data_IF_685366776275
#
_entry.id   IF_685366776275
#
_cell.length_a   1.000
_cell.length_b   1.000
_cell.length_c   1.000
_cell.angle_alpha   90.00
_cell.angle_beta   90.00
_cell.angle_gamma   90.00
#
_symmetry.space_group_name_H-M   'P 1'
#
loop_
_entity.id
_entity.type
_entity.pdbx_description
1 polymer ?
#
# COMPACT_ATOMS: atom_id res chain seq x y z
N UNK A 1 -38.46 33.37 -21.50
CA UNK A 1 -38.24 32.54 -20.48
C UNK A 1 -36.51 31.59 -20.77
N UNK A 2 -36.99 30.77 -21.30
CA UNK A 2 -35.91 29.73 -22.15
C UNK A 2 -34.39 30.25 -22.36
N UNK A 3 -34.36 31.71 -22.59
CA UNK A 3 -33.02 32.28 -22.72
C UNK A 3 -32.07 32.76 -21.35
N UNK A 4 -32.92 32.85 -20.31
CA UNK A 4 -32.22 32.70 -19.09
C UNK A 4 -31.76 31.53 -18.47
N UNK A 5 -32.76 30.91 -18.78
CA UNK A 5 -32.25 29.30 -18.56
C UNK A 5 -30.97 28.93 -18.45
N UNK A 6 -30.79 29.24 -19.93
CA UNK A 6 -29.91 28.39 -20.91
C UNK A 6 -28.16 28.92 -20.47
N UNK A 7 -28.66 30.65 -19.73
CA UNK A 7 -27.57 31.23 -19.69
C UNK A 7 -27.54 31.03 -18.11
N UNK A 8 -28.36 30.70 -17.25
CA UNK A 8 -27.86 29.53 -15.81
C UNK A 8 -27.17 28.45 -16.00
N UNK A 9 -28.03 27.59 -16.67
CA UNK A 9 -27.29 26.39 -17.07
C UNK A 9 -25.92 26.40 -17.81
N UNK A 10 -25.67 27.49 -18.41
CA UNK A 10 -24.46 27.08 -19.19
C UNK A 10 -23.44 28.14 -17.90
N UNK A 11 -24.03 29.11 -17.33
CA UNK A 11 -22.70 29.66 -16.34
C UNK A 11 -22.61 28.59 -14.94
N UNK A 12 -23.53 27.62 -14.65
CA UNK A 12 -23.64 26.65 -14.12
C UNK A 12 -22.87 25.51 -14.74
N UNK A 13 -22.36 25.11 -15.86
CA UNK A 13 -21.59 24.48 -16.31
C UNK A 13 -19.70 24.91 -16.35
N UNK A 14 -20.13 26.32 -16.73
CA UNK A 14 -18.78 26.43 -16.49
C UNK A 14 -18.22 26.98 -15.20
N UNK A 15 -19.10 27.27 -14.24
CA UNK A 15 -18.76 26.76 -12.89
C UNK A 15 -18.52 25.84 -12.44
N UNK A 16 -19.18 24.83 -12.66
CA UNK A 16 -18.73 23.13 -12.34
C UNK A 16 -17.98 23.02 -13.13
N UNK A 17 -17.25 23.07 -14.28
CA UNK A 17 -16.00 22.64 -15.14
C UNK A 17 -14.80 23.56 -13.99
N UNK A 18 -14.80 25.05 -14.19
CA UNK A 18 -14.00 25.34 -12.94
C UNK A 18 -13.28 24.96 -11.87
N UNK A 19 -14.71 24.67 -10.91
CA UNK A 19 -14.69 24.34 -9.65
C UNK A 19 -14.42 23.05 -9.59
N UNK A 20 -14.48 21.78 -10.74
CA UNK A 20 -14.00 20.23 -10.83
C UNK A 20 -12.28 20.88 -11.01
N UNK A 21 -11.66 21.47 -11.84
CA UNK A 21 -10.25 21.57 -12.09
C UNK A 21 -9.46 22.82 -10.83
N UNK A 22 -10.26 23.50 -9.95
CA UNK A 22 -9.86 24.00 -9.34
C UNK A 22 -10.20 22.81 -8.34
N UNK A 23 -11.15 22.10 -7.74
CA UNK A 23 -10.75 20.86 -6.21
C UNK A 23 -10.10 19.95 -7.03
N UNK A 24 -9.65 19.75 -7.73
CA UNK A 24 -8.61 18.89 -8.22
C UNK A 24 -6.81 19.39 -7.72
N UNK A 25 -6.69 21.06 -8.28
CA UNK A 25 -5.72 21.25 -7.90
C UNK A 25 -5.43 21.60 -6.41
N UNK A 26 -6.68 21.86 -5.68
CA UNK A 26 -6.62 22.35 -4.18
C UNK A 26 -6.23 21.04 -3.39
N UNK A 27 -6.90 19.91 -3.60
CA UNK A 27 -6.68 18.43 -3.07
C UNK A 27 -5.53 17.80 -3.33
N UNK A 28 -4.83 18.21 -4.59
CA UNK A 28 -3.32 17.78 -5.05
C UNK A 28 -1.82 18.49 -4.19
N UNK A 29 -3.03 19.69 -3.65
CA UNK A 29 -1.84 20.90 -3.15
C UNK A 29 -1.83 20.71 -2.03
N UNK A 30 -3.08 20.17 -1.26
CA UNK A 30 -3.01 19.77 0.18
C UNK A 30 -2.49 18.15 0.54
N UNK A 31 -2.44 17.96 -0.38
CA UNK A 31 -1.76 16.23 -0.55
C UNK A 31 -0.24 16.74 -0.67
N UNK A 32 0.03 17.42 -1.29
CA UNK A 32 1.47 17.70 -1.26
C UNK A 32 2.06 18.43 -0.25
N UNK A 33 1.34 19.32 0.45
CA UNK A 33 1.68 19.73 1.92
C UNK A 33 1.56 18.47 2.83
N UNK A 34 0.59 17.91 3.06
CA UNK A 34 0.44 16.71 4.03
C UNK A 34 2.13 15.81 3.63
N UNK A 35 2.35 15.51 2.30
CA UNK A 35 3.37 14.64 2.24
C UNK A 35 4.80 15.35 2.34
N UNK A 36 4.67 16.71 2.35
CA UNK A 36 5.88 17.22 2.99
C UNK A 36 5.85 17.31 4.33
N UNK A 37 5.06 17.55 5.01
CA UNK A 37 5.02 17.89 6.24
C UNK A 37 4.87 16.44 6.96
N UNK A 38 4.20 15.36 6.59
CA UNK A 38 4.77 14.26 7.07
C UNK A 38 6.36 13.45 6.77
N UNK A 39 7.16 13.88 5.76
CA UNK A 39 8.38 13.54 5.41
C UNK A 39 9.46 14.55 6.60
N UNK A 40 8.87 15.68 6.68
CA UNK A 40 9.56 16.40 7.97
C UNK A 40 9.58 16.42 9.15
N UNK A 41 8.22 15.79 9.52
CA UNK A 41 7.80 15.44 10.95
C UNK A 41 8.39 14.09 11.56
N UNK A 42 8.34 13.10 10.33
CA UNK A 42 8.60 12.09 10.54
C UNK A 42 9.88 11.46 10.14
N UNK A 43 10.72 12.31 9.90
CA UNK A 43 12.35 11.93 9.84
C UNK A 43 12.91 10.89 10.86
N UNK A 44 12.38 10.98 12.03
CA UNK A 44 12.95 10.00 13.49
C UNK A 44 11.76 8.57 13.34
N UNK A 45 10.97 9.06 12.55
CA UNK A 45 10.05 7.27 12.56
C UNK A 45 10.31 7.11 11.36
N UNK A 46 11.37 7.35 10.20
CA UNK A 46 11.71 6.47 9.72
C UNK A 46 12.94 6.06 9.75
N UNK A 47 13.72 6.68 10.61
CA UNK A 47 14.81 6.30 10.54
C UNK A 47 14.58 5.35 12.14
N UNK A 48 13.44 4.80 12.86
CA UNK A 48 13.95 4.14 13.47
C UNK A 48 13.30 2.49 13.14
N UNK A 49 11.91 2.79 12.08
CA UNK A 49 12.16 1.92 11.24
C UNK A 49 13.00 0.71 10.43
N UNK A 50 14.04 1.47 10.03
CA UNK A 50 15.40 1.37 9.41
C UNK A 50 16.38 0.61 10.64
N UNK A 51 16.29 1.39 12.05
CA UNK A 51 17.35 0.58 12.76
C UNK A 51 16.40 -0.62 13.10
N UNK A 52 15.58 -0.85 13.60
CA UNK A 52 14.21 -2.19 13.44
C UNK A 52 14.81 -3.21 12.44
N UNK A 53 14.90 -2.85 11.82
CA UNK A 53 15.28 -3.59 10.41
C UNK A 53 16.49 -4.01 10.28
N UNK A 54 17.84 -3.21 11.05
CA UNK A 54 18.86 -3.50 11.07
C UNK A 54 19.48 -3.91 12.91
N UNK A 55 18.54 -3.88 13.74
CA UNK A 55 18.67 -4.71 14.75
C UNK A 55 18.30 -6.30 14.57
N UNK A 56 17.12 -6.60 13.71
CA UNK A 56 17.10 -7.58 13.08
C UNK A 56 17.55 -8.69 12.20
N UNK A 57 18.42 -7.69 11.24
CA UNK A 57 19.38 -8.18 10.11
C UNK A 57 21.13 -8.51 11.22
N UNK A 58 21.30 -7.88 11.95
CA UNK A 58 22.38 -7.98 12.85
C UNK A 58 21.83 -9.24 14.07
N UNK A 59 20.45 -9.73 14.49
CA UNK A 59 20.22 -10.22 15.16
C UNK A 59 20.36 -11.85 14.60
N UNK A 60 19.94 -11.99 13.21
CA UNK A 60 19.82 -13.02 12.36
C UNK A 60 20.73 -12.88 10.96
N UNK A 61 21.87 -12.64 11.49
CA UNK A 61 23.20 -12.28 10.45
C UNK A 61 22.23 -12.21 8.53
N UNK A 62 21.69 -11.39 8.73
CA UNK A 62 20.95 -10.72 7.28
C UNK A 62 21.39 -9.78 6.82
N UNK A 63 20.70 -9.24 5.54
CA UNK A 63 21.16 -7.80 5.18
C UNK A 63 20.23 -6.87 5.77
N UNK A 64 19.03 -6.83 5.54
CA UNK A 64 17.85 -6.17 6.28
C UNK A 64 17.06 -7.04 6.86
N UNK A 65 16.69 -6.56 8.19
CA UNK A 65 15.86 -7.32 8.51
C UNK A 65 15.94 -8.55 8.87
N UNK A 66 14.95 -10.37 8.40
CA UNK A 66 15.12 -11.40 7.61
C UNK A 66 15.44 -11.52 6.39
N UNK A 67 16.07 -10.45 5.83
CA UNK A 67 16.25 -10.42 4.36
C UNK A 67 17.87 -10.77 4.15
N UNK A 68 18.16 -11.76 3.50
CA UNK A 68 19.28 -12.10 2.90
C UNK A 68 19.80 -10.87 1.63
N UNK A 69 21.44 -10.99 1.41
CA UNK A 69 21.53 -10.05 0.52
C UNK A 69 20.81 -10.15 -1.03
N UNK A 70 20.34 -11.23 -1.05
CA UNK A 70 19.94 -12.09 -2.67
C UNK A 70 18.39 -11.61 -2.41
N UNK A 71 17.45 -11.95 -1.44
CA UNK A 71 16.19 -11.46 -1.45
C UNK A 71 16.49 -9.86 -1.40
N UNK A 72 16.93 -9.46 -0.64
CA UNK A 72 16.85 -8.08 -0.70
C UNK A 72 17.17 -7.22 -2.23
N UNK A 73 17.73 -7.77 -2.58
CA UNK A 73 18.19 -6.98 -4.06
C UNK A 73 16.91 -7.51 -4.59
N UNK A 74 16.83 -8.89 -5.03
CA UNK A 74 15.15 -9.16 -5.35
C UNK A 74 13.94 -8.37 -5.07
N UNK A 75 13.93 -8.18 -4.14
CA UNK A 75 12.48 -6.91 -3.38
C UNK A 75 12.48 -6.06 -3.80
N UNK A 76 13.87 -5.03 -3.78
CA UNK A 76 14.15 -3.65 -4.23
C UNK A 76 14.23 -3.77 -5.72
N UNK A 77 14.43 -4.86 -6.84
CA UNK A 77 14.53 -4.82 -8.10
C UNK A 77 13.10 -4.37 -8.64
N UNK A 78 12.36 -5.59 -7.91
CA UNK A 78 10.51 -5.40 -7.89
C UNK A 78 10.51 -4.38 -8.00
N UNK A 79 10.53 -3.80 -6.92
CA UNK A 79 10.45 -2.14 -6.65
C UNK A 79 10.78 -0.78 -7.25
N UNK A 80 12.03 -0.82 -7.66
CA UNK A 80 12.54 -0.16 -8.67
C UNK A 80 11.57 -0.19 -10.20
N UNK A 81 11.58 -1.73 -10.63
CA UNK A 81 10.57 -1.28 -11.93
C UNK A 81 9.16 -1.35 -11.66
N UNK A 82 8.63 -0.92 -10.61
CA UNK A 82 7.43 -0.55 -10.66
C UNK A 82 7.47 1.11 -10.52
N UNK A 83 8.57 1.62 -9.85
CA UNK A 83 9.06 3.01 -9.76
C UNK A 83 9.51 3.37 -11.16
N UNK A 84 10.39 2.61 -12.15
CA UNK A 84 10.46 3.27 -13.59
C UNK A 84 9.39 3.01 -13.91
N UNK A 85 8.35 2.05 -14.42
CA UNK A 85 7.11 2.34 -14.80
C UNK A 85 6.17 3.11 -14.57
N UNK A 86 6.16 4.08 -13.13
CA UNK A 86 5.15 4.96 -12.78
C UNK A 86 5.97 6.44 -13.86
N UNK A 87 7.21 6.65 -13.22
CA UNK A 87 7.53 7.17 -13.73
C UNK A 87 7.71 7.56 -15.59
N UNK A 88 8.01 6.14 -16.23
CA UNK A 88 8.49 6.14 -17.31
C UNK A 88 6.75 6.23 -18.20
N UNK A 89 5.50 5.92 -17.77
CA UNK A 89 4.17 6.07 -17.73
C UNK A 89 3.91 7.87 -17.45
N UNK A 90 4.25 7.99 -16.56
CA UNK A 90 4.01 9.67 -16.31
C UNK A 90 4.21 10.74 -17.20
N UNK A 91 6.04 10.23 -17.63
CA UNK A 91 7.14 11.21 -18.09
C UNK A 91 6.20 11.36 -19.52
N UNK A 92 5.84 10.10 -20.27
CA UNK A 92 5.23 9.75 -21.35
C UNK A 92 3.98 10.48 -21.59
N UNK A 93 2.85 9.97 -20.80
CA UNK A 93 1.74 10.88 -20.87
C UNK A 93 1.68 12.51 -20.43
N UNK A 94 3.03 13.08 -19.55
CA UNK A 94 3.08 14.47 -19.31
C UNK A 94 3.62 15.14 -20.68
N UNK A 95 4.61 14.62 -21.26
CA UNK A 95 5.02 14.82 -22.66
C UNK A 95 4.49 15.02 -23.95
N UNK A 96 2.99 14.10 -23.78
CA UNK A 96 2.53 13.83 -25.08
C UNK A 96 1.49 15.00 -24.80
N UNK A 97 0.98 15.07 -23.68
CA UNK A 97 -0.01 16.26 -23.25
C UNK A 97 0.58 17.61 -23.61
N UNK A 98 2.17 17.99 -22.89
CA UNK A 98 2.54 19.27 -23.40
C UNK A 98 2.66 19.50 -24.76
N UNK A 99 3.33 18.72 -25.35
CA UNK A 99 3.47 19.09 -27.15
C UNK A 99 1.59 18.92 -28.21
N UNK A 100 0.83 18.27 -27.30
CA UNK A 100 -0.21 18.17 -28.24
C UNK A 100 -0.97 19.92 -27.81
N UNK A 101 -0.86 19.99 -26.72
CA UNK A 101 -1.84 21.32 -25.73
C UNK A 101 -1.37 22.23 -26.62
N UNK A 102 -2.10 23.15 -27.41
CA UNK A 102 -1.83 24.53 -27.98
C UNK A 102 -1.65 25.21 -26.78
N UNK A 103 0.26 26.35 -27.09
CA UNK A 103 0.58 27.63 -26.37
C UNK A 103 -0.54 28.13 -25.41
N UNK A 104 -0.07 28.59 -24.45
CA UNK A 104 -1.33 29.66 -24.03
C UNK A 104 -2.75 29.57 -23.47
N UNK A 105 -2.83 27.90 -23.95
CA UNK A 105 -4.38 27.71 -23.37
C UNK A 105 -4.42 27.18 -22.15
N UNK A 106 -5.53 27.84 -21.71
CA UNK A 106 -6.05 27.40 -19.93
C UNK A 106 -5.96 25.98 -19.54
N UNK A 107 -5.81 25.02 -20.82
CA UNK A 107 -5.87 23.45 -20.35
C UNK A 107 -4.55 23.46 -20.40
N UNK A 108 -3.12 23.91 -20.79
CA UNK A 108 -1.78 24.03 -20.68
C UNK A 108 -1.31 24.44 -19.68
N UNK A 109 -1.81 25.41 -18.60
CA UNK A 109 -1.63 26.33 -17.54
C UNK A 109 -2.21 25.31 -16.25
N UNK A 110 -3.78 24.77 -16.50
CA UNK A 110 -4.46 23.85 -16.19
C UNK A 110 -3.09 22.40 -15.78
N UNK A 111 -2.32 22.02 -16.19
CA UNK A 111 -1.67 20.95 -16.52
C UNK A 111 -0.30 21.01 -15.85
N UNK A 112 0.32 22.66 -16.16
CA UNK A 112 1.38 22.63 -15.63
C UNK A 112 1.21 22.98 -14.23
N UNK A 113 0.23 23.46 -13.73
CA UNK A 113 0.04 23.71 -12.26
C UNK A 113 0.08 22.31 -11.53
N UNK A 114 -0.85 21.52 -12.54
CA UNK A 114 -1.36 19.80 -11.69
C UNK A 114 0.17 19.23 -11.48
N UNK A 115 1.04 19.49 -12.48
CA UNK A 115 2.50 18.25 -12.46
C UNK A 115 2.96 17.86 -11.28
N UNK A 116 3.20 19.26 -10.56
CA UNK A 116 4.06 18.98 -9.31
C UNK A 116 3.19 18.14 -8.01
N UNK A 117 1.98 18.78 -7.82
CA UNK A 117 1.22 18.39 -6.88
C UNK A 117 0.89 16.42 -7.65
N UNK A 118 0.58 16.04 -8.69
CA UNK A 118 0.70 15.01 -8.94
C UNK A 118 1.31 14.15 -9.03
N UNK A 119 2.85 14.38 -9.55
CA UNK A 119 4.24 13.68 -9.65
C UNK A 119 4.49 13.50 -7.88
N UNK A 120 4.65 14.06 -7.06
CA UNK A 120 4.78 14.22 -5.22
C UNK A 120 3.50 13.08 -5.18
N UNK A 121 2.06 13.21 -5.60
CA UNK A 121 1.43 11.94 -5.03
C UNK A 121 1.91 10.92 -5.76
N UNK A 122 2.53 10.83 -6.76
CA UNK A 122 2.74 9.38 -7.37
C UNK A 122 4.20 9.05 -6.54
N UNK A 123 5.00 10.00 -6.42
CA UNK A 123 6.06 9.04 -5.74
C UNK A 123 5.97 8.85 -3.90
N UNK A 124 4.88 9.80 -3.60
CA UNK A 124 4.86 9.23 -2.16
C UNK A 124 3.66 7.48 -2.43
N UNK A 125 2.61 7.64 -3.15
CA UNK A 125 2.27 5.88 -3.42
C UNK A 125 3.81 4.91 -3.60
N UNK A 126 4.78 5.46 -4.45
CA UNK A 126 5.76 4.13 -4.83
C UNK A 126 6.90 4.16 -3.49
N UNK A 127 6.62 5.70 -2.37
CA UNK A 127 7.28 4.97 -1.40
C UNK A 127 7.12 4.70 -0.27
N UNK A 128 5.37 4.55 -0.07
CA UNK A 128 4.88 3.67 0.51
C UNK A 128 4.98 2.61 0.23
N UNK A 129 4.69 2.07 -0.82
CA UNK A 129 4.71 0.73 -1.70
C UNK A 129 5.81 0.21 -1.60
N UNK A 130 7.24 0.79 -1.14
CA UNK A 130 8.48 -0.12 -0.99
C UNK A 130 8.56 0.12 0.29
N UNK A 131 7.50 0.37 1.60
CA UNK A 131 7.74 -0.09 2.66
C UNK A 131 6.65 -1.30 2.93
N UNK A 132 5.45 -1.10 2.62
CA UNK A 132 4.52 -2.57 2.32
C UNK A 132 5.38 -3.64 1.67
N UNK A 133 6.23 -3.44 0.55
CA UNK A 133 6.94 -4.76 0.09
C UNK A 133 8.12 -5.18 0.64
N UNK A 134 8.88 -4.54 1.69
CA UNK A 134 9.84 -4.78 2.61
C UNK A 134 9.37 -5.43 3.86
N UNK A 135 8.19 -4.57 4.42
CA UNK A 135 7.78 -5.66 5.24
C UNK A 135 6.77 -7.15 5.01
N UNK A 136 6.26 -7.13 3.74
CA UNK A 136 5.97 -8.59 3.14
C UNK A 136 6.75 -9.59 3.10
N UNK A 137 8.35 -8.97 2.51
CA UNK A 137 9.05 -9.57 2.20
C UNK A 137 9.53 -10.28 3.75
N UNK A 138 9.66 -9.42 4.80
CA UNK A 138 10.24 -9.71 5.87
C UNK A 138 9.11 -10.78 6.47
N UNK A 139 7.59 -10.85 6.48
CA UNK A 139 6.87 -11.33 7.34
C UNK A 139 6.76 -13.19 6.41
N UNK A 140 7.45 -13.02 4.64
CA UNK A 140 7.29 -14.09 4.49
C UNK A 140 8.83 -14.88 5.05
N UNK A 141 9.67 -13.98 5.45
CA UNK A 141 10.73 -15.25 5.95
C UNK A 141 10.60 -15.45 7.33
N UNK A 142 9.67 -14.90 8.07
CA UNK A 142 9.20 -15.18 9.26
C UNK A 142 8.15 -16.48 8.95
N UNK A 143 7.51 -16.14 7.98
CA UNK A 143 6.58 -17.67 7.59
C UNK A 143 7.23 -18.70 7.34
N UNK A 144 8.31 -18.72 6.38
CA UNK A 144 9.55 -19.76 6.32
C UNK A 144 10.24 -20.47 7.15
N UNK A 145 10.40 -19.70 8.57
CA UNK A 145 11.31 -20.09 9.54
C UNK A 145 10.31 -20.99 10.31
N UNK A 146 9.12 -20.36 10.74
CA UNK A 146 7.91 -20.63 11.31
C UNK A 146 7.73 -22.08 10.34
N UNK A 147 7.27 -22.68 9.24
CA UNK A 147 7.35 -23.77 8.65
C UNK A 147 8.80 -24.87 8.38
N UNK A 148 9.52 -24.08 8.64
CA UNK A 148 10.79 -24.72 9.00
C UNK A 148 10.85 -25.37 10.26
N UNK A 149 10.53 -25.01 11.17
CA UNK A 149 10.31 -25.22 12.51
C UNK A 149 9.78 -26.50 12.60
N UNK A 150 8.13 -25.97 12.31
CA UNK A 150 7.08 -27.12 12.08
C UNK A 150 7.24 -28.41 11.25
N UNK A 151 8.70 -28.65 10.59
CA UNK A 151 8.41 -29.73 9.65
C UNK A 151 9.64 -30.34 10.45
N UNK A 152 10.54 -29.72 11.11
CA UNK A 152 11.26 -30.44 12.27
C UNK A 152 10.76 -31.32 13.22
N UNK A 153 9.62 -30.44 13.62
CA UNK A 153 8.57 -31.25 14.61
C UNK A 153 8.31 -32.22 15.01
N UNK A 154 7.88 -31.94 13.01
CA UNK A 154 6.65 -33.53 12.34
C UNK A 154 7.81 -34.67 12.33
N UNK A 155 9.00 -34.29 11.73
CA UNK A 155 9.80 -35.33 11.47
C UNK A 155 10.36 -35.91 12.84
N UNK A 156 10.25 -34.97 13.67
CA UNK A 156 10.83 -35.65 15.24
C UNK A 156 10.32 -36.56 15.69
N UNK A 157 8.70 -36.18 15.88
CA UNK A 157 7.44 -36.64 16.21
C UNK A 157 7.38 -38.06 15.34
N UNK A 158 7.95 -38.26 14.23
CA UNK A 158 7.40 -39.41 13.18
C UNK A 158 8.68 -40.33 13.22
N UNK A 159 10.01 -39.95 13.88
CA UNK A 159 11.43 -40.90 14.30
C UNK A 159 11.14 -40.91 15.79
N UNK A 160 10.53 -40.11 16.96
CA UNK A 160 11.28 -40.65 18.43
C UNK A 160 9.89 -41.64 18.57
N UNK A 161 10.30 -42.95 18.94
CA UNK A 161 9.15 -43.94 19.45
C UNK A 161 9.15 -42.88 21.32
N UNK A 162 8.93 -41.90 21.58
CA UNK A 162 8.93 -41.17 22.74
C UNK A 162 9.50 -42.12 23.89
N UNK A 163 9.55 -43.54 23.93
CA UNK A 163 9.86 -44.90 24.73
C UNK A 163 11.57 -44.94 24.77
N UNK A 164 11.93 -44.45 23.52
CA UNK A 164 13.62 -45.23 23.83
C UNK A 164 14.51 -43.88 23.68
N UNK A 165 13.70 -42.80 23.91
CA UNK A 165 14.98 -41.89 24.45
C UNK A 165 14.27 -40.58 25.36
N UNK A 166 14.09 -40.43 26.14
CA UNK A 166 13.65 -39.26 26.76
C UNK A 166 14.26 -38.28 26.78
N UNK A 167 15.71 -38.27 27.17
CA UNK A 167 16.41 -37.18 27.39
C UNK A 167 16.48 -36.12 25.99
N UNK A 168 16.86 -37.21 24.98
CA UNK A 168 16.80 -36.37 23.34
C UNK A 168 15.47 -35.70 22.93
N UNK A 169 14.31 -36.25 23.56
CA UNK A 169 12.99 -35.45 23.36
C UNK A 169 13.04 -34.26 24.05
N UNK A 170 13.09 -34.41 25.31
CA UNK A 170 13.02 -33.42 26.32
C UNK A 170 14.28 -31.92 25.59
N UNK A 171 15.53 -31.95 25.35
CA UNK A 171 16.64 -31.24 24.48
C UNK A 171 15.94 -30.71 23.33
N UNK A 172 14.80 -31.69 22.04
CA UNK A 172 14.61 -31.00 21.00
C UNK A 172 13.39 -30.58 21.41
N UNK A 173 12.30 -30.78 22.34
CA UNK A 173 11.16 -29.46 22.45
C UNK A 173 11.86 -28.72 23.15
N UNK A 174 12.93 -28.67 24.01
CA UNK A 174 13.41 -27.08 24.65
C UNK A 174 14.02 -26.03 23.53
N UNK A 175 14.70 -27.07 22.67
CA UNK A 175 15.60 -26.41 21.64
C UNK A 175 13.86 -25.60 20.59
N UNK A 176 13.02 -26.01 20.58
CA UNK A 176 11.71 -26.22 19.46
C UNK A 176 10.71 -24.81 20.32
N UNK A 177 11.48 -25.22 21.71
CA UNK A 177 10.51 -24.01 22.58
C UNK A 177 11.13 -22.50 22.35
N UNK A 178 12.87 -22.72 22.15
CA UNK A 178 13.85 -21.03 21.95
C UNK A 178 13.25 -20.98 20.85
N UNK A 179 13.11 -21.65 19.70
CA UNK A 179 13.21 -21.49 18.08
C UNK A 179 11.80 -20.82 18.27
N UNK A 180 10.86 -21.17 18.60
CA UNK A 180 8.95 -20.63 18.66
C UNK A 180 9.39 -19.29 19.18
N UNK A 181 9.92 -19.13 20.29
CA UNK A 181 10.06 -17.84 20.84
C UNK A 181 10.89 -16.58 20.22
N UNK A 182 12.18 -16.91 20.00
CA UNK A 182 12.37 -16.49 18.78
C UNK A 182 11.56 -16.29 17.96
N UNK A 183 11.07 -16.75 17.14
CA UNK A 183 10.18 -16.52 15.68
C UNK A 183 8.78 -15.32 16.78
N UNK A 184 8.11 -15.40 17.84
CA UNK A 184 7.68 -14.46 18.27
C UNK A 184 8.30 -12.82 18.86
N UNK A 185 9.18 -12.80 19.18
CA UNK A 185 10.18 -11.62 19.43
C UNK A 185 10.40 -10.95 17.99
N UNK A 186 10.39 -12.03 16.59
CA UNK A 186 11.26 -11.28 15.38
C UNK A 186 9.62 -10.54 15.34
N UNK A 187 8.63 -11.12 15.41
CA UNK A 187 6.91 -11.04 14.94
C UNK A 187 6.69 -9.21 15.68
N UNK A 188 7.39 -9.25 17.59
CA UNK A 188 6.97 -8.14 17.77
C UNK A 188 7.58 -7.02 17.07
N UNK A 189 8.92 -7.33 16.60
CA UNK A 189 10.22 -6.26 15.98
C UNK A 189 9.34 -5.60 15.18
N UNK A 190 8.73 -6.60 14.05
CA UNK A 190 8.05 -6.51 12.84
C UNK A 190 6.52 -5.44 12.94
N UNK A 191 5.87 -5.81 14.17
CA UNK A 191 4.61 -5.20 14.57
C UNK A 191 4.89 -4.23 14.89
N UNK A 192 6.00 -3.87 15.60
CA UNK A 192 6.51 -2.26 15.80
C UNK A 192 7.15 -1.24 14.71
N UNK A 193 7.92 -2.08 13.92
CA UNK A 193 8.12 -1.57 12.27
C UNK A 193 6.88 -1.61 11.35
N UNK A 194 5.82 -1.95 11.59
CA UNK A 194 4.32 -1.91 10.96
C UNK A 194 3.94 -0.08 11.64
N UNK A 195 3.71 -0.36 12.73
CA UNK A 195 3.10 0.92 13.15
C UNK A 195 3.73 2.09 13.10
N UNK A 196 5.16 2.24 12.82
CA UNK A 196 6.10 3.05 12.49
C UNK A 196 5.44 3.22 11.15
N UNK A 197 5.12 2.46 10.21
CA UNK A 197 4.71 2.46 8.48
C UNK A 197 3.72 3.45 8.74
N UNK A 198 2.36 2.87 9.48
CA UNK A 198 1.06 3.43 9.95
C UNK A 198 1.31 4.81 10.24
N UNK A 199 2.15 5.26 10.79
CA UNK A 199 2.65 6.39 11.51
C UNK A 199 3.12 7.44 10.38
N UNK A 200 3.95 6.76 9.59
CA UNK A 200 4.97 7.69 8.33
C UNK A 200 3.98 8.00 7.71
N UNK A 201 3.19 7.01 7.05
CA UNK A 201 2.55 7.54 6.03
C UNK A 201 0.74 7.51 6.56
N UNK A 202 0.65 8.13 7.44
CA UNK A 202 -0.61 7.96 8.06
C UNK A 202 -1.57 9.15 7.34
N UNK A 203 -1.58 10.18 7.61
CA UNK A 203 -2.12 11.50 7.27
C UNK A 203 -1.89 11.75 5.31
N UNK A 204 -0.73 11.60 4.70
CA UNK A 204 -0.19 11.79 3.60
C UNK A 204 -0.42 10.75 2.62
N UNK A 205 -0.86 9.63 2.95
CA UNK A 205 -1.52 8.49 2.54
C UNK A 205 -2.77 8.33 2.68
N UNK A 206 -3.56 9.21 3.11
CA UNK A 206 -5.05 9.40 3.47
C UNK A 206 -5.16 10.38 2.25
N UNK A 207 -4.86 11.79 2.39
CA UNK A 207 -4.62 12.57 1.25
C UNK A 207 -4.64 12.21 0.14
N UNK A 208 -3.63 11.50 -0.08
CA UNK A 208 -2.71 10.79 -1.42
C UNK A 208 -3.56 9.87 -2.00
N UNK A 209 -4.87 8.75 -1.12
CA UNK A 209 -5.94 8.35 -2.08
C UNK A 209 -7.14 8.89 -2.57
N UNK A 210 -7.58 10.12 -1.47
CA UNK A 210 -8.26 11.03 -1.76
C UNK A 210 -7.97 11.58 -2.78
N UNK A 211 -6.60 11.85 -3.04
CA UNK A 211 -6.41 13.07 -4.37
C UNK A 211 -6.03 11.75 -5.76
N UNK A 212 -5.78 10.57 -5.26
CA UNK A 212 -5.74 9.46 -6.30
C UNK A 212 -7.45 8.98 -6.67
N UNK A 213 -8.50 9.40 -5.91
CA UNK A 213 -9.97 9.00 -5.89
C UNK A 213 -10.27 10.32 -7.18
N UNK A 214 -10.23 11.85 -6.12
CA UNK A 214 -10.82 12.94 -6.98
C UNK A 214 -10.11 13.24 -8.55
N UNK A 215 -8.84 12.51 -8.42
CA UNK A 215 -8.29 12.46 -10.32
C UNK A 215 -8.44 11.94 -11.04
N UNK A 216 -9.07 10.45 -10.66
CA UNK A 216 -9.53 9.20 -11.59
C UNK A 216 -11.42 9.77 -11.63
N UNK A 217 -11.97 10.40 -10.94
CA UNK A 217 -13.24 10.54 -11.59
C UNK A 217 -13.34 11.68 -11.90
N UNK A 218 -12.40 12.95 -11.92
CA UNK A 218 -12.18 14.27 -13.34
C UNK A 218 -12.18 13.77 -14.11
N UNK A 219 -11.05 12.73 -14.29
CA UNK A 219 -10.59 12.21 -15.26
C UNK A 219 -11.53 11.52 -16.24
N UNK A 220 -12.45 10.91 -15.49
CA UNK A 220 -13.74 9.90 -16.04
C UNK A 220 -14.68 10.89 -16.59
N UNK A 221 -14.70 11.74 -15.87
CA UNK A 221 -15.99 12.52 -16.17
C UNK A 221 -14.87 14.29 -17.40
N UNK A 222 -13.98 14.15 -17.55
CA UNK A 222 -13.33 14.39 -19.10
C UNK A 222 -13.60 13.76 -20.24
N UNK A 223 -13.35 12.31 -19.97
CA UNK A 223 -13.58 11.20 -21.30
C UNK A 223 -14.89 11.71 -21.88
N UNK A 224 -15.79 11.44 -20.34
CA UNK A 224 -16.94 11.70 -21.11
C UNK A 224 -17.87 12.92 -21.12
N UNK A 225 -17.45 14.05 -21.04
CA UNK A 225 -17.63 15.34 -22.14
C UNK A 225 -16.99 15.42 -23.13
N UNK A 226 -15.87 15.11 -23.62
CA UNK A 226 -15.11 15.02 -24.94
C UNK A 226 -15.55 14.23 -25.99
N UNK A 227 -15.83 12.83 -24.86
CA UNK A 227 -16.72 12.01 -25.58
C UNK A 227 -18.13 12.44 -26.41
N UNK A 228 -19.02 12.66 -25.58
CA UNK A 228 -20.02 13.48 -25.98
C UNK A 228 -20.24 14.77 -27.25
N UNK A 229 -18.89 15.56 -26.41
CA UNK A 229 -18.55 16.67 -27.61
C UNK A 229 -17.90 16.58 -29.13
N UNK A 230 -17.62 15.54 -28.88
CA UNK A 230 -16.69 15.15 -29.97
C UNK A 230 -15.86 15.53 -30.26
N UNK A 231 -14.72 15.79 -28.94
CA UNK A 231 -13.57 16.80 -29.34
C UNK A 231 -12.55 15.82 -29.95
N UNK A 232 -11.29 16.12 -30.76
CA UNK A 232 -10.39 15.76 -31.12
C UNK A 232 -9.25 15.28 -30.16
N UNK A 233 -8.99 15.82 -29.16
CA UNK A 233 -8.73 15.32 -27.78
C UNK A 233 -8.85 14.13 -26.97
N UNK A 234 -9.96 13.66 -27.37
CA UNK A 234 -10.22 12.60 -26.29
C UNK A 234 -9.28 11.44 -26.26
N UNK A 235 -8.37 11.36 -27.40
CA UNK A 235 -7.07 10.18 -27.17
C UNK A 235 -6.44 10.62 -26.24
N UNK A 236 -5.76 11.73 -25.82
CA UNK A 236 -4.84 12.49 -25.21
C UNK A 236 -5.44 12.19 -23.61
N UNK A 237 -6.62 12.57 -23.71
CA UNK A 237 -7.52 12.65 -22.04
C UNK A 237 -7.58 11.08 -21.68
N UNK A 238 -7.97 10.26 -22.86
CA UNK A 238 -7.62 8.55 -21.94
C UNK A 238 -6.38 8.40 -21.54
N UNK A 239 -5.50 8.86 -22.56
CA UNK A 239 -4.14 8.77 -22.26
C UNK A 239 -3.55 9.43 -20.65
N UNK A 240 -4.10 10.51 -20.34
CA UNK A 240 -3.90 11.05 -19.45
C UNK A 240 -4.21 10.51 -17.53
N UNK A 241 -5.79 9.45 -18.31
CA UNK A 241 -6.69 9.11 -17.04
C UNK A 241 -5.67 7.46 -16.53
N UNK A 242 -4.68 7.28 -17.47
CA UNK A 242 -4.19 5.65 -16.83
C UNK A 242 -3.14 5.88 -15.97
N UNK A 243 -2.62 6.75 -15.67
CA UNK A 243 -1.63 6.52 -14.41
C UNK A 243 -1.68 6.31 -12.86
N UNK A 244 -2.77 7.51 -12.79
CA UNK A 244 -3.39 7.13 -11.63
C UNK A 244 -4.28 5.97 -11.36
N UNK A 245 -4.76 5.19 -11.99
CA UNK A 245 -5.35 3.75 -11.99
C UNK A 245 -4.29 2.62 -12.24
N UNK A 246 -3.31 2.63 -12.70
CA UNK A 246 -2.37 1.84 -12.62
C UNK A 246 -1.77 2.00 -11.10
N UNK A 247 -1.52 3.31 -10.66
CA UNK A 247 -0.50 3.10 -8.95
C UNK A 247 -1.30 2.66 -8.01
N UNK A 248 -2.74 3.33 -8.37
CA UNK A 248 -3.68 2.84 -7.21
C UNK A 248 -4.05 0.82 -7.31
N UNK A 249 -3.87 0.55 -8.48
CA UNK A 249 -3.70 -1.07 -8.46
C UNK A 249 -2.74 -1.55 -7.89
N UNK A 250 -1.03 -1.07 -8.44
CA UNK A 250 0.05 -1.51 -7.88
C UNK A 250 -0.03 -1.56 -6.61
N UNK A 251 -0.71 -0.35 -5.61
CA UNK A 251 -1.30 -0.40 -4.13
C UNK A 251 -1.84 -1.72 -3.70
N UNK A 252 -3.31 -1.79 -4.16
CA UNK A 252 -4.42 -2.27 -4.21
C UNK A 252 -3.29 -3.85 -4.30
N UNK A 253 -2.99 -4.82 -5.16
CA UNK A 253 -2.43 -5.75 -5.33
C UNK A 253 -1.09 -5.92 -3.96
N UNK A 254 0.19 -4.78 -3.80
CA UNK A 254 0.84 -5.11 -2.96
C UNK A 254 0.04 -5.52 -1.07
N UNK A 255 -1.00 -4.59 -1.17
CA UNK A 255 -1.71 -4.91 0.07
C UNK A 255 -2.55 -6.07 -0.03
N UNK A 256 -3.41 -6.68 -0.83
CA UNK A 256 -3.68 -7.74 -0.72
C UNK A 256 -2.45 -8.84 -0.21
N UNK A 257 -1.52 -8.74 -1.43
CA UNK A 257 -0.31 -10.11 -1.34
C UNK A 257 -0.03 -10.02 0.78
N UNK A 258 -0.07 -8.38 1.14
CA UNK A 258 0.43 -8.62 2.17
C UNK A 258 -0.31 -9.19 3.33
N UNK A 259 -1.53 -8.75 3.26
CA UNK A 259 -2.48 -9.32 4.24
C UNK A 259 -2.25 -11.23 3.84
N UNK A 260 -2.43 -11.74 2.70
CA UNK A 260 -1.77 -12.86 2.72
C UNK A 260 -1.04 -13.28 3.56
N UNK A 261 0.04 -12.64 3.23
CA UNK A 261 1.25 -13.08 3.92
C UNK A 261 1.26 -13.13 5.78
N UNK A 262 0.69 -11.95 5.63
CA UNK A 262 0.24 -11.99 7.32
C UNK A 262 -1.11 -12.65 7.65
N UNK A 263 -1.52 -13.59 7.11
CA UNK A 263 -2.18 -14.73 7.25
C UNK A 263 -1.52 -15.39 7.35
N UNK A 264 -0.88 -16.51 5.97
CA UNK A 264 0.40 -17.39 6.36
C UNK A 264 1.07 -17.32 7.48
N UNK A 265 1.52 -16.12 8.72
CA UNK A 265 2.20 -16.58 9.36
C UNK A 265 1.13 -17.17 10.42
N UNK A 266 0.00 -16.38 10.43
CA UNK A 266 -0.67 -16.78 11.54
C UNK A 266 -1.01 -18.44 11.53
N UNK A 267 -1.48 -19.25 10.18
CA UNK A 267 -1.89 -20.23 9.29
C UNK A 267 -0.31 -21.18 10.08
N UNK A 268 0.83 -20.74 10.34
CA UNK A 268 2.10 -21.56 9.92
C UNK A 268 1.96 -21.91 11.88
N UNK A 269 1.55 -20.78 12.94
CA UNK A 269 1.52 -20.64 14.22
C UNK A 269 0.47 -21.83 14.45
N UNK A 270 -0.84 -21.83 14.46
CA UNK A 270 -1.83 -22.76 14.30
C UNK A 270 -1.72 -24.08 14.11
N UNK A 271 -1.26 -24.24 13.06
CA UNK A 271 -0.47 -26.01 12.59
C UNK A 271 0.41 -26.44 13.24
N UNK A 272 0.99 -25.38 14.02
CA UNK A 272 2.32 -25.78 15.12
C UNK A 272 2.35 -27.34 15.85
N UNK A 273 2.66 -28.31 15.41
CA UNK A 273 2.19 -29.75 16.51
C UNK A 273 2.84 -29.31 17.69
N UNK A 274 1.72 -30.38 18.74
CA UNK A 274 2.40 -29.69 20.02
C UNK A 274 3.33 -30.85 20.73
N UNK A 275 4.13 -31.34 20.31
CA UNK A 275 4.67 -32.85 20.56
C UNK A 275 4.25 -32.96 22.03
N UNK A 276 3.23 -33.32 22.11
CA UNK A 276 2.51 -33.84 23.62
C UNK A 276 2.79 -32.77 24.83
N UNK A 277 3.62 -31.57 24.92
CA UNK A 277 4.47 -31.09 25.76
C UNK A 277 3.43 -29.67 26.19
N UNK A 278 3.22 -29.77 26.76
CA UNK A 278 1.72 -28.26 27.36
C UNK A 278 2.64 -27.07 27.42
N UNK A 279 4.13 -27.20 27.55
CA UNK A 279 4.96 -25.62 27.65
C UNK A 279 4.37 -25.01 25.91
N UNK A 280 4.69 -25.99 25.21
CA UNK A 280 4.39 -25.87 23.67
C UNK A 280 2.71 -25.19 23.27
N UNK A 281 2.09 -26.10 23.95
CA UNK A 281 0.66 -25.50 23.54
C UNK A 281 0.53 -24.04 24.43
N UNK A 282 1.36 -23.57 25.43
CA UNK A 282 0.92 -22.28 25.99
C UNK A 282 1.47 -21.62 25.33
N UNK A 283 3.31 -21.80 24.76
CA UNK A 283 3.70 -20.48 24.12
C UNK A 283 2.70 -20.61 22.68
N UNK A 284 2.30 -21.55 21.90
CA UNK A 284 1.42 -21.18 20.77
C UNK A 284 0.32 -20.91 21.14
N UNK A 285 -0.33 -20.49 22.55
CA UNK A 285 -1.67 -20.19 22.74
C UNK A 285 -0.96 -18.51 23.48
N UNK A 286 0.01 -18.10 23.49
CA UNK A 286 0.62 -16.77 23.80
C UNK A 286 1.15 -15.83 22.80
N UNK A 287 1.50 -16.70 21.59
CA UNK A 287 1.69 -16.42 20.15
C UNK A 287 0.38 -16.00 19.64
N UNK A 288 -0.48 -16.58 19.49
CA UNK A 288 -1.60 -16.54 19.04
C UNK A 288 -2.39 -15.56 19.74
N UNK A 289 -2.08 -15.46 20.99
CA UNK A 289 -3.07 -14.07 21.64
C UNK A 289 -1.95 -12.92 21.50
N UNK A 290 -0.71 -12.81 20.98
CA UNK A 290 -0.42 -11.99 20.55
C UNK A 290 -0.71 -10.86 19.34
N UNK A 291 -0.51 -12.25 18.51
CA UNK A 291 -1.14 -12.00 16.79
C UNK A 291 -2.88 -11.37 16.81
N UNK A 292 -3.45 -11.61 18.32
CA UNK A 292 -4.33 -11.09 17.56
C UNK A 292 -4.90 -10.11 18.51
N UNK A 293 -3.99 -9.44 19.57
CA UNK A 293 -3.40 -8.46 20.02
C UNK A 293 -3.24 -7.26 19.44
N UNK A 294 -2.25 -7.47 18.85
CA UNK A 294 -1.13 -6.61 17.52
C UNK A 294 -1.22 -6.93 16.72
N UNK A 295 -2.03 -6.75 16.07
CA UNK A 295 -2.61 -7.62 14.04
C UNK A 295 -1.83 -6.68 13.62
N UNK A 296 -1.26 -7.16 12.33
CA UNK A 296 -0.95 -6.25 11.94
C UNK A 296 -1.85 -5.38 10.50
N UNK A 297 -2.14 -4.35 10.58
CA UNK A 297 -2.63 -3.84 9.44
C UNK A 297 -2.04 -2.80 9.13
N UNK A 298 -2.27 -2.30 7.63
CA UNK A 298 -2.11 -1.04 7.03
C UNK A 298 -3.16 0.02 6.86
N UNK A 299 -2.75 0.74 8.15
CA UNK A 299 -3.95 1.99 8.80
C UNK A 299 -3.52 3.48 8.13
N UNK A 300 -4.41 4.18 7.56
CA UNK A 300 -3.77 5.67 7.53
C UNK A 300 -4.48 6.46 9.08
N UNK A 301 -3.70 6.16 9.44
CA UNK A 301 -3.73 6.94 11.22
C UNK A 301 -5.06 6.14 11.67
N UNK A 302 -5.91 5.49 11.38
CA UNK A 302 -7.09 4.86 11.87
C UNK A 302 -7.74 5.80 11.29
N UNK A 303 -7.96 6.30 9.94
CA UNK A 303 -8.96 6.81 9.55
C UNK A 303 -9.20 5.71 8.19
N UNK A 304 -8.80 4.62 7.95
CA UNK A 304 -9.20 3.73 7.26
C UNK A 304 -8.13 3.01 7.07
N UNK A 305 -8.74 1.71 6.71
CA UNK A 305 -7.50 0.46 6.95
C UNK A 305 -7.87 0.29 5.27
N UNK A 306 -6.48 -0.05 4.99
CA UNK A 306 -6.17 -0.44 3.64
C UNK A 306 -6.25 -1.73 3.04
N UNK A 307 -7.75 -2.29 2.91
CA UNK A 307 -8.02 -3.38 2.92
C UNK A 307 -9.14 -3.83 1.31
N UNK A 308 -9.01 -4.86 1.19
CA UNK A 308 -9.87 -5.46 -0.01
C UNK A 308 -10.90 -4.56 -0.57
N UNK A 309 -11.58 -4.41 0.58
CA UNK A 309 -13.03 -3.31 0.55
C UNK A 309 -12.88 -2.00 0.19
N UNK A 310 -11.79 -1.62 0.10
CA UNK A 310 -11.18 -0.14 -0.12
C UNK A 310 -11.76 -0.32 -1.86
N UNK A 311 -11.22 -1.01 -2.71
CA UNK A 311 -11.30 -1.22 -4.31
C UNK A 311 -12.64 -0.86 -4.59
N UNK A 312 -13.83 -2.09 -4.03
CA UNK A 312 -14.78 -1.96 -4.49
C UNK A 312 -15.38 -0.22 -3.80
N UNK A 313 -15.24 0.25 -2.56
CA UNK A 313 -15.70 1.51 -2.21
C UNK A 313 -15.42 2.49 -3.24
N UNK A 314 -14.36 2.75 -3.64
CA UNK A 314 -13.66 3.55 -4.67
C UNK A 314 -14.39 3.33 -5.96
N UNK A 315 -14.35 2.52 -6.66
CA UNK A 315 -15.14 2.07 -7.53
C UNK A 315 -16.75 2.81 -7.52
N UNK A 316 -17.73 2.31 -6.18
CA UNK A 316 -18.67 2.74 -6.20
C UNK A 316 -18.90 4.12 -5.76
N UNK A 317 -18.03 5.06 -5.28
CA UNK A 317 -18.18 6.39 -4.88
C UNK A 317 -17.84 7.15 -6.69
N UNK A 318 -16.76 6.90 -7.22
CA UNK A 318 -16.19 7.07 -8.45
C UNK A 318 -17.71 6.74 -9.69
N UNK A 319 -18.26 5.87 -9.76
CA UNK A 319 -19.90 5.58 -10.11
C UNK A 319 -21.12 6.58 -9.82
N UNK A 320 -21.13 6.73 -7.95
CA UNK A 320 -21.74 7.54 -8.02
C UNK A 320 -21.75 8.84 -8.39
N UNK A 321 -20.68 9.32 -8.40
CA UNK A 321 -19.79 10.80 -8.48
C UNK A 321 -20.31 11.19 -10.08
N UNK A 322 -19.95 10.31 -10.42
CA UNK A 322 -20.40 10.29 -12.33
C UNK A 322 -22.34 10.29 -12.46
N UNK A 323 -22.98 9.34 -11.87
CA UNK A 323 -24.46 9.53 -12.00
C UNK A 323 -24.89 10.69 -11.62
N UNK A 324 -23.96 11.54 -10.40
CA UNK A 324 -24.74 12.71 -10.12
C UNK A 324 -24.15 13.74 -10.95
N UNK A 325 -23.08 13.77 -11.44
CA UNK A 325 -22.74 14.88 -12.93
C UNK A 325 -23.59 14.50 -13.97
N UNK A 326 -23.74 13.45 -14.38
CA UNK A 326 -24.37 13.38 -15.82
C UNK A 326 -25.80 13.67 -15.25
N UNK A 327 -26.28 13.56 -14.27
CA UNK A 327 -27.71 13.84 -14.15
C UNK A 327 -28.25 15.49 -13.55
N UNK A 328 -26.90 16.24 -13.24
CA UNK A 328 -26.31 17.32 -13.00
C UNK A 328 -26.84 18.08 -14.87
N UNK A 329 -25.88 17.65 -15.45
CA UNK A 329 -25.42 18.02 -16.70
C UNK A 329 -27.08 17.95 -17.71
N UNK A 330 -27.51 17.00 -17.07
CA UNK A 330 -28.84 16.62 -18.61
C UNK A 330 -29.93 17.74 -17.83
#
# INVERSE_FOLDING_TARGET
>A
MAKIDYNCLYFGLELTEAMNNYFKYVIGMVTAFASHGDSWCSAGMHRSIWKCYQALAVRNGTYLGLLDRSSAAAAMRRVLKIFVLIVVTSVVVQYKALHTLLPGTRWQYFLMYNIYPVTLSYMRHVFHLLHIKLMCANLRQLHVKLEHLRRTVDDSLKVENITLNPRKHEAAVLTTLDRLEDCRSIYTELWHANEGINELFGFSQAFNVACSFVQIAFDLYWVRAMWISGDPDLDLQMLLSVPTPVVVGFLMHTTRKYHLTVESVKQAVLEMPYMHDERMVQLCGYFLGQMQRFRFRLTARNIFDFDNTLLPKFVFVIITYMIIFIEINR
#
